data_IF_316340028410
#
_entry.id   IF_316340028410
#
_cell.length_a   1.000
_cell.length_b   1.000
_cell.length_c   1.000
_cell.angle_alpha   90.00
_cell.angle_beta   90.00
_cell.angle_gamma   90.00
#
_symmetry.space_group_name_H-M   'P 1'
#
loop_
_entity.id
_entity.type
_entity.pdbx_description
1 polymer ?
#
# COMPACT_ATOMS: atom_id res chain seq x y z
N UNK A 1 -2.60 -19.27 14.99
CA UNK A 1 -3.57 -18.63 14.29
C UNK A 1 -4.85 -17.82 15.07
N UNK A 2 -5.19 -17.24 15.28
CA UNK A 2 -6.05 -16.26 16.34
C UNK A 2 -7.50 -16.46 15.70
N UNK A 3 -7.75 -16.51 14.49
CA UNK A 3 -8.85 -16.79 13.88
C UNK A 3 -9.49 -18.14 14.26
N UNK A 4 -8.47 -19.13 13.98
CA UNK A 4 -8.80 -20.57 14.27
C UNK A 4 -9.18 -21.06 15.97
N UNK A 5 -8.59 -20.05 17.17
CA UNK A 5 -9.40 -19.90 18.20
C UNK A 5 -10.61 -19.67 18.52
N UNK A 6 -11.06 -18.59 17.90
CA UNK A 6 -12.45 -18.14 17.23
C UNK A 6 -13.35 -19.15 16.99
N UNK A 7 -13.20 -19.63 15.80
CA UNK A 7 -14.28 -20.55 15.09
C UNK A 7 -14.15 -21.72 16.38
N UNK A 8 -13.22 -22.26 16.86
CA UNK A 8 -14.03 -23.32 18.09
C UNK A 8 -14.52 -22.71 19.29
N UNK A 9 -14.30 -21.31 19.73
CA UNK A 9 -15.18 -21.05 20.71
C UNK A 9 -16.29 -21.02 20.25
N UNK A 10 -17.12 -20.57 18.95
CA UNK A 10 -18.30 -19.98 18.39
C UNK A 10 -18.56 -21.71 17.67
N UNK A 11 -18.58 -22.50 17.72
CA UNK A 11 -18.40 -23.54 16.77
C UNK A 11 -20.08 -24.47 16.39
N UNK A 12 -21.35 -23.47 16.88
CA UNK A 12 -22.83 -23.42 16.63
C UNK A 12 -23.17 -22.08 16.05
N UNK A 13 -22.27 -21.10 16.43
CA UNK A 13 -22.14 -19.84 15.43
C UNK A 13 -22.07 -19.48 13.75
N UNK A 14 -22.61 -18.76 13.41
CA UNK A 14 -22.40 -18.70 12.06
C UNK A 14 -21.09 -17.86 11.56
N UNK A 15 -20.31 -18.17 10.62
CA UNK A 15 -19.23 -16.57 11.10
C UNK A 15 -19.42 -15.90 9.63
N UNK A 16 -19.18 -15.00 9.54
CA UNK A 16 -19.03 -13.97 7.99
C UNK A 16 -17.47 -13.82 8.07
N UNK A 17 -17.37 -13.97 7.07
CA UNK A 17 -15.59 -13.27 6.94
C UNK A 17 -15.72 -12.24 5.37
N UNK A 18 -14.87 -11.35 5.96
CA UNK A 18 -15.51 -9.94 4.52
C UNK A 18 -14.01 -9.35 4.35
N UNK A 19 -13.64 -9.92 3.07
CA UNK A 19 -12.24 -9.76 2.38
C UNK A 19 -12.28 -9.20 1.39
N UNK A 20 -11.48 -8.08 0.76
CA UNK A 20 -11.37 -7.88 -0.52
C UNK A 20 -10.11 -9.04 -1.40
N UNK A 21 -9.49 -9.84 -0.91
CA UNK A 21 -8.06 -10.63 -1.13
C UNK A 21 -8.34 -11.87 -0.77
N UNK A 22 -9.66 -13.19 -0.99
CA UNK A 22 -10.06 -14.09 -0.16
C UNK A 22 -8.82 -15.37 -0.31
N UNK A 23 -8.05 -15.37 -1.34
CA UNK A 23 -7.23 -16.16 -1.42
C UNK A 23 -6.10 -16.25 -0.56
N UNK A 24 -5.13 -17.26 0.02
CA UNK A 24 -4.08 -16.90 0.69
C UNK A 24 -3.48 -17.37 0.44
N UNK A 25 -2.12 -16.58 0.53
CA UNK A 25 -0.57 -16.50 -0.13
C UNK A 25 -0.14 -18.01 0.36
N UNK A 26 -0.67 -18.81 1.40
CA UNK A 26 0.03 -20.06 2.23
C UNK A 26 -1.03 -20.80 1.61
N UNK A 27 0.05 -21.83 0.61
CA UNK A 27 -1.18 -22.75 0.03
C UNK A 27 -1.35 -23.80 0.93
N UNK A 28 -1.29 -23.91 2.15
CA UNK A 28 -1.14 -24.71 3.04
C UNK A 28 -2.61 -24.54 3.94
N UNK A 29 -3.11 -22.91 4.02
CA UNK A 29 -4.25 -22.75 4.70
C UNK A 29 -5.05 -21.82 3.72
N UNK A 30 -5.91 -22.93 3.37
CA UNK A 30 -6.79 -22.44 2.03
C UNK A 30 -8.15 -21.80 3.04
N UNK A 31 -8.57 -20.93 2.09
CA UNK A 31 -9.61 -20.38 2.90
C UNK A 31 -11.20 -21.36 3.24
N UNK A 32 -11.12 -21.89 1.89
CA UNK A 32 -12.46 -23.56 1.82
C UNK A 32 -12.31 -24.03 3.27
N UNK A 33 -10.99 -24.30 4.12
CA UNK A 33 -10.83 -25.25 5.07
C UNK A 33 -11.53 -24.12 5.96
N UNK A 34 -11.72 -23.07 6.48
CA UNK A 34 -12.49 -22.78 7.35
C UNK A 34 -13.95 -22.01 7.05
N UNK A 35 -14.45 -21.79 5.68
CA UNK A 35 -15.65 -21.43 5.24
C UNK A 35 -16.29 -22.18 4.26
N UNK A 36 -17.75 -22.48 4.38
CA UNK A 36 -18.48 -23.40 3.81
C UNK A 36 -18.74 -22.73 2.33
N UNK A 37 -19.04 -21.25 2.02
CA UNK A 37 -19.04 -20.97 0.80
C UNK A 37 -18.43 -19.63 0.39
N UNK A 38 -18.05 -19.27 -0.52
CA UNK A 38 -17.52 -17.97 -0.88
C UNK A 38 -18.46 -17.32 -1.80
N UNK A 39 -19.17 -15.61 -1.35
CA UNK A 39 -20.21 -14.98 -1.67
C UNK A 39 -19.13 -13.62 -2.49
N UNK A 40 -19.08 -14.03 -3.67
CA UNK A 40 -18.43 -13.33 -4.32
C UNK A 40 -19.39 -11.96 -4.83
N UNK A 41 -18.67 -10.85 -4.44
CA UNK A 41 -19.37 -9.29 -4.89
C UNK A 41 -19.64 -9.09 -6.36
N UNK A 42 -19.92 -7.73 -6.59
CA UNK A 42 -20.01 -7.45 -8.34
C UNK A 42 -18.52 -7.71 -8.54
N UNK A 43 -18.28 -7.37 -9.74
CA UNK A 43 -16.80 -7.44 -10.82
C UNK A 43 -16.29 -5.75 -10.98
N UNK A 44 -14.84 -5.63 -10.46
CA UNK A 44 -14.48 -4.31 -10.40
C UNK A 44 -14.86 -3.70 -11.71
N UNK A 45 -15.12 -4.34 -12.72
CA UNK A 45 -15.17 -3.47 -14.65
C UNK A 45 -16.77 -3.10 -14.19
N UNK A 46 -17.75 -3.75 -13.41
CA UNK A 46 -18.84 -3.22 -13.15
C UNK A 46 -19.38 -2.40 -12.26
N UNK A 47 -18.43 -2.01 -11.23
CA UNK A 47 -18.28 -0.93 -10.42
C UNK A 47 -17.70 0.13 -10.69
N UNK A 48 -16.69 0.22 -11.39
CA UNK A 48 -16.18 1.33 -12.80
C UNK A 48 -17.07 1.82 -13.74
N UNK A 49 -17.85 0.91 -14.37
CA UNK A 49 -19.32 1.01 -14.93
C UNK A 49 -20.02 2.29 -14.84
N UNK A 50 -20.37 1.66 -13.29
CA UNK A 50 -21.29 2.13 -12.56
C UNK A 50 -21.12 3.51 -11.46
N UNK A 51 -19.53 3.66 -11.60
CA UNK A 51 -18.88 4.77 -11.27
C UNK A 51 -18.75 4.76 -9.46
N UNK A 52 -19.22 3.67 -8.94
CA UNK A 52 -18.88 3.24 -7.54
C UNK A 52 -16.96 3.76 -7.31
N UNK A 53 -16.41 3.11 -8.67
CA UNK A 53 -14.57 3.06 -8.29
C UNK A 53 -14.23 3.77 -9.67
N UNK A 54 -13.33 4.20 -9.51
CA UNK A 54 -12.78 5.36 -10.55
C UNK A 54 -12.42 4.09 -11.43
N UNK A 55 -11.96 4.82 -12.59
CA UNK A 55 -11.28 4.15 -13.87
C UNK A 55 -9.55 4.22 -12.99
N UNK A 56 -8.47 3.11 -13.63
CA UNK A 56 -7.30 3.14 -12.92
C UNK A 56 -6.05 2.94 -14.26
N UNK A 57 -5.63 4.24 -14.69
CA UNK A 57 -4.43 3.47 -15.65
C UNK A 57 -3.06 3.65 -15.17
N UNK A 58 -2.49 2.40 -15.32
CA UNK A 58 -1.49 1.79 -15.25
C UNK A 58 -0.01 1.77 -15.79
N UNK A 59 1.02 2.83 -14.87
CA UNK A 59 2.41 3.12 -15.73
C UNK A 59 3.44 2.05 -15.33
N UNK A 60 4.10 1.53 -16.17
CA UNK A 60 5.40 0.89 -15.74
C UNK A 60 6.80 1.18 -16.44
N UNK A 61 7.97 1.49 -14.90
CA UNK A 61 9.31 1.80 -14.84
C UNK A 61 9.88 0.86 -15.09
N UNK A 62 10.83 0.58 -16.11
CA UNK A 62 12.01 -0.35 -15.99
C UNK A 62 13.13 -0.05 -14.58
N UNK A 63 13.64 -0.23 -13.56
CA UNK A 63 13.79 -0.64 -12.24
C UNK A 63 15.50 -1.21 -11.78
N UNK A 64 15.50 -2.33 -12.72
CA UNK A 64 16.20 -3.17 -12.74
C UNK A 64 15.64 -4.08 -11.58
N UNK A 65 15.06 -4.57 -11.51
CA UNK A 65 14.05 -5.34 -9.62
C UNK A 65 15.06 -6.69 -9.94
N UNK A 66 15.79 -7.01 -10.63
CA UNK A 66 17.04 -8.17 -10.73
C UNK A 66 17.46 -8.46 -9.55
N UNK A 67 17.68 -7.21 -8.85
CA UNK A 67 18.64 -7.48 -7.48
C UNK A 67 18.00 -7.11 -6.63
N UNK A 68 16.70 -7.26 -6.68
CA UNK A 68 15.87 -7.20 -5.38
C UNK A 68 16.08 -9.12 -4.43
N UNK A 69 16.12 -9.40 -3.84
CA UNK A 69 15.76 -10.59 -3.19
C UNK A 69 14.77 -10.70 -2.27
N UNK A 70 14.48 -11.70 -2.38
CA UNK A 70 12.84 -12.35 -1.65
C UNK A 70 13.35 -12.93 -0.45
N UNK A 71 12.79 -12.44 0.40
CA UNK A 71 13.07 -12.97 1.71
C UNK A 71 12.18 -14.15 2.34
N UNK A 72 12.00 -14.90 3.75
CA UNK A 72 11.43 -16.40 3.97
C UNK A 72 9.74 -15.83 3.90
N UNK A 73 9.49 -14.58 4.10
CA UNK A 73 7.66 -14.47 3.80
C UNK A 73 7.36 -14.57 2.55
N UNK A 74 8.25 -14.76 1.14
CA UNK A 74 8.25 -14.79 -0.15
C UNK A 74 7.91 -12.99 -0.38
N UNK A 75 8.23 -12.37 0.19
CA UNK A 75 8.14 -11.26 -0.59
C UNK A 75 9.46 -10.53 -0.25
N UNK A 76 10.14 -9.08 -1.17
CA UNK A 76 11.23 -8.44 -1.32
C UNK A 76 11.41 -8.21 0.31
N UNK A 77 13.08 -8.30 0.46
CA UNK A 77 13.82 -8.20 1.58
C UNK A 77 14.08 -6.29 1.64
N UNK A 78 13.33 -5.84 3.20
CA UNK A 78 13.68 -4.49 3.11
C UNK A 78 15.25 -3.87 2.93
N UNK A 79 16.26 -4.50 2.93
CA UNK A 79 17.42 -4.15 2.87
C UNK A 79 17.76 -4.08 0.90
N UNK A 80 17.46 -4.77 0.37
CA UNK A 80 17.76 -5.18 -0.80
C UNK A 80 17.05 -4.08 -1.79
N UNK A 81 15.66 -3.87 -1.57
CA UNK A 81 14.75 -2.79 -1.82
C UNK A 81 15.33 -1.18 -1.64
N UNK A 82 16.09 -1.05 -0.18
CA UNK A 82 16.89 -0.06 0.10
C UNK A 82 18.05 0.10 -0.87
N UNK A 83 18.70 -1.16 -1.38
CA UNK A 83 19.85 -0.97 -2.05
C UNK A 83 19.17 -0.21 -3.59
N UNK A 84 18.10 -0.73 -3.74
CA UNK A 84 18.05 -0.70 -5.63
C UNK A 84 17.27 1.03 -5.53
N UNK A 85 16.50 1.44 -4.29
CA UNK A 85 15.78 2.85 -4.74
C UNK A 85 16.35 3.80 -3.85
N UNK A 86 17.61 3.84 -3.07
CA UNK A 86 18.24 5.01 -1.68
C UNK A 86 19.47 5.32 -2.88
N UNK A 87 19.25 5.55 -4.15
CA UNK A 87 20.30 6.63 -4.76
C UNK A 87 19.79 7.52 -5.94
N UNK A 88 20.25 8.48 -6.05
CA UNK A 88 19.86 9.45 -7.03
C UNK A 88 19.23 9.19 -8.27
N UNK A 89 19.84 8.34 -9.20
CA UNK A 89 19.35 7.91 -10.23
C UNK A 89 17.63 7.58 -10.08
N UNK A 90 17.31 6.72 -8.80
CA UNK A 90 15.81 6.13 -8.61
C UNK A 90 14.80 7.39 -8.68
N UNK A 91 15.39 8.02 -7.60
CA UNK A 91 14.90 9.32 -7.10
C UNK A 91 14.59 10.27 -7.87
N UNK A 92 15.36 10.38 -8.76
CA UNK A 92 15.26 11.23 -9.96
C UNK A 92 14.29 10.48 -11.03
N UNK A 93 14.06 9.28 -10.79
CA UNK A 93 13.11 8.63 -12.18
C UNK A 93 11.96 8.78 -11.31
N UNK A 94 11.70 8.91 -10.10
CA UNK A 94 10.82 8.74 -9.76
C UNK A 94 9.59 10.16 -9.38
N UNK A 95 10.95 11.24 -9.29
CA UNK A 95 10.72 12.88 -9.30
C UNK A 95 10.09 13.32 -11.06
N UNK A 96 10.78 12.31 -12.22
CA UNK A 96 10.33 12.89 -13.21
C UNK A 96 9.28 12.40 -13.43
N UNK A 97 8.95 10.98 -12.94
CA UNK A 97 7.34 10.47 -13.17
C UNK A 97 6.46 11.09 -12.71
N UNK A 98 6.95 11.49 -11.23
CA UNK A 98 5.31 12.55 -10.83
C UNK A 98 5.90 14.01 -11.35
N UNK A 99 6.33 14.32 -11.92
CA UNK A 99 6.15 16.08 -12.64
C UNK A 99 5.48 15.51 -14.02
N UNK A 100 5.58 14.57 -14.42
CA UNK A 100 5.03 14.18 -15.84
C UNK A 100 3.40 14.14 -15.59
N UNK A 101 2.86 12.64 -14.65
CA UNK A 101 1.72 12.29 -14.64
C UNK A 101 0.94 12.90 -12.96
N UNK A 102 1.45 13.40 -12.51
CA UNK A 102 0.81 13.77 -10.77
C UNK A 102 0.99 15.11 -10.34
N UNK A 103 1.93 16.03 -11.15
CA UNK A 103 1.64 17.61 -10.68
C UNK A 103 -0.03 18.05 -10.35
N UNK A 104 0.03 18.81 -9.48
CA UNK A 104 -1.29 18.84 -8.62
C UNK A 104 -2.99 17.97 -8.71
N UNK A 105 -2.65 16.61 -8.25
CA UNK A 105 -2.71 15.83 -8.03
C UNK A 105 -2.34 15.39 -6.53
N UNK A 106 -3.60 14.52 -5.25
CA UNK A 106 -3.49 14.18 -4.43
C UNK A 106 -2.47 12.54 -4.74
N UNK A 107 -1.72 12.45 -4.33
CA UNK A 107 0.13 11.71 -4.38
C UNK A 107 0.19 10.74 -2.96
N UNK A 108 0.16 9.58 -3.56
CA UNK A 108 0.54 8.46 -2.19
C UNK A 108 1.48 7.66 -2.66
N UNK A 109 2.40 7.58 -2.10
CA UNK A 109 3.92 6.89 -2.21
C UNK A 109 4.34 5.80 -1.51
N UNK A 110 3.97 4.75 -1.70
CA UNK A 110 4.16 3.32 -0.53
C UNK A 110 5.45 2.88 -0.83
N UNK A 111 6.67 2.83 0.09
CA UNK A 111 7.44 2.74 -0.21
C UNK A 111 7.70 1.08 1.18
N UNK A 112 8.90 0.60 0.61
CA UNK A 112 9.47 -0.86 1.36
C UNK A 112 10.35 -0.94 2.68
N UNK A 113 10.48 0.44 2.97
CA UNK A 113 11.43 1.14 4.52
C UNK A 113 11.30 1.99 4.47
N UNK A 114 11.54 2.51 5.70
CA UNK A 114 11.66 3.97 6.02
C UNK A 114 12.43 5.14 5.66
N UNK A 115 13.99 4.54 5.40
CA UNK A 115 15.01 4.88 4.69
C UNK A 115 14.78 5.49 3.31
N UNK A 116 13.91 4.87 2.97
CA UNK A 116 13.43 5.06 1.21
C UNK A 116 12.72 6.55 1.49
N UNK A 117 11.64 6.11 2.47
CA UNK A 117 10.64 7.00 2.50
C UNK A 117 11.01 8.62 2.49
N UNK A 118 12.04 8.20 3.98
CA UNK A 118 12.73 9.93 4.35
C UNK A 118 13.44 10.18 2.65
N UNK A 119 14.30 9.51 1.74
CA UNK A 119 14.84 9.60 1.06
C UNK A 119 13.94 10.24 0.16
N UNK A 120 12.75 9.95 -0.47
CA UNK A 120 11.42 10.10 -0.91
C UNK A 120 11.23 11.65 -0.64
N UNK A 121 10.89 12.04 0.79
CA UNK A 121 10.36 12.99 1.44
C UNK A 121 11.39 14.43 0.90
N UNK A 122 13.05 13.79 1.71
CA UNK A 122 13.64 14.81 1.09
C UNK A 122 13.59 15.33 -0.48
N UNK A 123 13.67 14.62 -1.10
CA UNK A 123 13.91 14.68 -2.71
C UNK A 123 13.03 15.55 -2.92
N UNK A 124 11.80 15.23 -2.75
CA UNK A 124 10.37 15.73 -2.84
C UNK A 124 10.78 17.21 -2.26
N UNK A 125 11.22 17.53 -1.17
CA UNK A 125 11.29 18.85 -0.64
C UNK A 125 12.07 19.66 -1.36
N UNK A 126 13.28 19.66 -1.76
CA UNK A 126 14.35 19.47 -2.13
C UNK A 126 13.53 20.03 -3.95
N UNK A 127 13.11 20.03 -4.12
CA UNK A 127 12.38 19.61 -5.11
C UNK A 127 11.41 20.55 -5.84
N UNK A 128 10.94 21.75 -3.80
CA UNK A 128 10.32 22.49 -3.83
C UNK A 128 8.68 21.94 -4.22
N UNK A 129 8.32 20.84 -3.44
CA UNK A 129 7.24 20.14 -3.33
C UNK A 129 6.75 19.92 -1.67
N UNK A 130 5.19 20.81 -1.49
CA UNK A 130 5.30 19.80 -0.03
C UNK A 130 4.92 18.80 -0.02
N UNK A 131 5.26 18.01 0.87
CA UNK A 131 5.42 16.26 1.17
C UNK A 131 5.01 16.16 2.63
N UNK A 132 4.65 15.05 2.86
CA UNK A 132 4.75 14.70 4.78
C UNK A 132 5.13 13.13 4.66
N UNK A 133 5.70 12.49 5.55
CA UNK A 133 6.33 11.18 5.54
C UNK A 133 5.13 10.79 7.07
N UNK A 134 5.32 9.39 6.49
CA UNK A 134 3.89 8.47 7.55
C UNK A 134 4.71 7.51 7.69
N UNK A 135 5.23 6.71 8.92
CA UNK A 135 5.44 5.42 9.08
C UNK A 135 4.85 5.35 10.65
N UNK A 136 5.20 4.01 10.83
CA UNK A 136 5.11 3.55 12.35
C UNK A 136 5.59 4.45 13.58
N UNK A 137 6.81 4.96 13.23
CA UNK A 137 6.91 5.71 14.39
C UNK A 137 6.12 7.00 15.13
N UNK A 138 5.32 7.14 14.12
CA UNK A 138 4.36 8.72 14.52
C UNK A 138 3.39 8.01 15.32
N UNK A 139 3.35 9.47 17.01
CA UNK A 139 2.07 9.25 17.42
C UNK A 139 0.65 9.13 17.06
N UNK A 140 -0.15 8.89 17.58
CA UNK A 140 -1.44 8.78 16.94
C UNK A 140 -1.92 9.95 17.11
N UNK A 141 -1.66 11.23 17.75
CA UNK A 141 -1.88 12.68 17.49
C UNK A 141 -1.16 13.47 16.37
N UNK A 142 -0.05 12.65 16.03
CA UNK A 142 0.63 13.26 14.68
C UNK A 142 -0.11 12.37 13.52
N UNK A 143 -0.33 11.30 13.66
CA UNK A 143 -1.11 10.33 12.27
C UNK A 143 -2.29 10.93 12.31
N UNK A 144 -2.74 11.70 12.76
CA UNK A 144 -4.06 11.90 12.76
C UNK A 144 -3.76 13.30 11.64
N UNK A 145 -2.93 14.35 12.38
CA UNK A 145 -2.78 15.63 12.20
C UNK A 145 -2.31 15.58 10.24
N UNK A 146 -1.43 14.73 9.89
CA UNK A 146 -0.72 13.74 8.78
C UNK A 146 -2.31 13.63 7.71
N UNK A 147 -2.98 12.59 8.10
CA UNK A 147 -4.30 12.43 7.47
C UNK A 147 -4.91 13.15 7.19
N UNK A 148 -5.59 14.14 8.10
CA UNK A 148 -6.33 15.45 8.10
C UNK A 148 -5.80 16.34 6.95
N UNK A 149 -4.84 16.64 7.06
CA UNK A 149 -3.62 17.17 5.90
C UNK A 149 -3.90 16.62 4.82
N UNK A 150 -3.61 15.45 4.75
CA UNK A 150 -3.71 14.53 3.31
C UNK A 150 -5.30 14.67 2.90
N UNK A 151 -5.86 14.40 3.65
CA UNK A 151 -7.54 14.49 3.17
C UNK A 151 -8.31 16.23 2.54
N UNK A 152 -7.46 16.83 3.21
CA UNK A 152 -8.26 18.47 3.46
C UNK A 152 -7.40 18.87 1.85
N UNK A 153 -6.16 18.83 1.87
CA UNK A 153 -5.27 19.30 0.45
C UNK A 153 -5.33 18.57 -0.92
N UNK A 154 -6.08 18.83 -1.71
CA UNK A 154 -6.18 18.64 -3.55
C UNK A 154 -5.01 18.24 -3.42
N UNK A 155 -3.98 18.78 -3.92
CA UNK A 155 -2.62 18.27 -4.45
C UNK A 155 -1.54 18.01 -3.27
N UNK A 156 -1.70 17.27 -2.22
CA UNK A 156 -1.13 16.20 -1.13
C UNK A 156 -0.51 15.34 -1.48
N UNK A 157 0.88 15.35 -1.52
CA UNK A 157 1.74 14.07 -1.45
C UNK A 157 2.21 13.60 -0.08
N UNK A 158 2.01 12.55 -0.20
CA UNK A 158 2.34 11.47 1.26
C UNK A 158 3.22 10.71 0.99
N UNK A 159 4.70 10.30 1.57
CA UNK A 159 5.29 9.15 1.15
C UNK A 159 5.09 8.42 3.02
N UNK A 160 4.89 6.81 2.60
CA UNK A 160 4.57 6.10 3.64
C UNK A 160 5.06 4.55 3.56
N UNK A 161 5.35 4.16 4.94
CA UNK A 161 5.83 2.37 4.95
C UNK A 161 4.89 2.10 5.48
N UNK A 162 4.30 0.50 5.25
CA UNK A 162 3.22 -0.33 5.97
C UNK A 162 2.14 0.67 6.11
N UNK A 163 2.06 1.61 6.43
CA UNK A 163 0.67 2.00 6.77
C UNK A 163 -0.12 2.43 5.48
N UNK A 164 -1.09 2.54 5.58
CA UNK A 164 -2.86 3.17 4.47
C UNK A 164 -2.37 1.56 3.21
N UNK A 165 -2.34 0.26 3.58
CA UNK A 165 -2.46 -0.42 2.89
C UNK A 165 -3.61 -1.59 2.36
N UNK A 166 -4.13 -1.39 3.89
CA UNK A 166 -5.59 -1.84 3.80
C UNK A 166 -6.81 -0.85 4.43
N UNK A 167 -7.65 -1.06 3.93
CA UNK A 167 -8.92 -0.33 5.15
C UNK A 167 -8.81 1.17 5.31
N UNK A 168 -8.12 2.08 4.60
CA UNK A 168 -7.58 3.30 3.97
C UNK A 168 -8.47 3.98 3.16
N UNK A 169 -9.95 5.34 3.47
CA UNK A 169 -10.26 5.43 3.09
C UNK A 169 -10.57 7.19 2.42
#
# INVERSE_FOLDING_TARGET
NSFGKLFRFYEKGVVLGVTATPLSSNVNIRMKDNYDELIVGESISKLIGSGFLAKATTYHYHVGLNSLKVGRSGDYTVSSSERLYNNHAMQDKLLSAYREKCVGKKTLIFNNGIATSQYVYATFQEAGFEIKHLDHTHSTKERREILQWFKEKPDAILTSVSILTTGFD
#
